data_IF_881417397154
#
_entry.id   IF_881417397154
#
_cell.length_a   1.000
_cell.length_b   1.000
_cell.length_c   1.000
_cell.angle_alpha   90.00
_cell.angle_beta   90.00
_cell.angle_gamma   90.00
#
_symmetry.space_group_name_H-M   'P 1'
#
loop_
_entity.id
_entity.type
_entity.pdbx_description
1 polymer ?
#
# COMPACT_ATOMS: atom_id res chain seq x y z
N UNK A 1 8.37 13.55 -7.02
CA UNK A 1 8.33 12.00 -6.01
C UNK A 1 7.41 12.29 -5.33
N UNK A 2 5.96 12.62 -5.59
CA UNK A 2 4.79 12.95 -4.35
C UNK A 2 3.26 12.25 -5.63
N UNK A 3 3.79 11.57 -6.25
CA UNK A 3 2.78 10.86 -7.38
C UNK A 3 1.64 10.21 -6.47
N UNK A 4 2.48 9.46 -6.07
CA UNK A 4 1.71 8.37 -5.47
C UNK A 4 0.80 8.59 -4.67
N UNK A 5 0.42 10.13 -4.19
CA UNK A 5 -0.83 10.92 -3.54
C UNK A 5 -1.42 11.24 -4.54
N UNK A 6 -1.40 10.86 -5.72
CA UNK A 6 -2.20 11.20 -6.57
C UNK A 6 -3.50 9.64 -6.47
N UNK A 7 -2.68 8.51 -6.17
CA UNK A 7 -3.19 7.26 -6.32
C UNK A 7 -4.57 7.18 -5.04
N UNK A 8 -5.63 6.69 -5.72
CA UNK A 8 -6.74 5.78 -4.80
C UNK A 8 -7.18 4.60 -4.91
N UNK A 9 -6.93 4.41 -3.38
CA UNK A 9 -7.88 2.65 -3.41
C UNK A 9 -8.59 3.13 -2.65
N UNK A 10 -10.07 1.64 -3.12
CA UNK A 10 -11.00 1.71 -2.54
C UNK A 10 -12.02 0.55 -2.29
N UNK A 11 -12.66 0.03 -1.37
CA UNK A 11 -12.95 -1.03 -1.05
C UNK A 11 -13.94 -1.10 -1.69
N UNK A 12 -14.65 -1.94 -2.66
CA UNK A 12 -15.83 -1.86 -3.48
C UNK A 12 -16.50 -3.31 -3.43
N UNK A 13 -18.18 -3.39 -3.52
CA UNK A 13 -18.39 -4.39 -3.04
C UNK A 13 -19.30 -4.83 -4.52
N UNK A 14 -18.85 -5.77 -6.14
CA UNK A 14 -19.23 -6.17 -6.83
C UNK A 14 -19.84 -7.71 -6.75
N UNK A 15 -21.03 -8.17 -6.62
CA UNK A 15 -21.66 -9.19 -6.76
C UNK A 15 -21.46 -10.11 -5.52
N UNK A 16 -21.93 -9.15 -4.31
CA UNK A 16 -21.46 -10.07 -2.89
C UNK A 16 -19.68 -10.23 -2.76
N UNK A 17 -18.51 -9.55 -3.67
CA UNK A 17 -17.23 -10.04 -3.65
C UNK A 17 -16.71 -8.48 -3.36
N UNK A 18 -15.77 -9.03 -2.38
CA UNK A 18 -15.45 -7.67 -2.36
C UNK A 18 -13.70 -7.48 -2.80
N UNK A 19 -14.03 -6.21 -3.74
CA UNK A 19 -13.16 -6.58 -4.58
C UNK A 19 -11.93 -5.11 -4.24
N UNK A 20 -10.82 -4.52 -4.47
CA UNK A 20 -10.23 -3.35 -4.53
C UNK A 20 -9.78 -2.83 -6.34
N UNK A 21 -10.95 -1.77 -6.11
CA UNK A 21 -10.75 -0.42 -6.90
C UNK A 21 -9.27 0.09 -7.11
N UNK A 22 -8.62 0.76 -7.70
CA UNK A 22 -7.47 1.16 -8.29
C UNK A 22 -7.80 2.37 -8.83
N UNK A 23 -7.48 3.38 -8.29
CA UNK A 23 -7.16 4.67 -9.81
C UNK A 23 -5.78 4.94 -9.71
N UNK A 24 -5.10 4.44 -10.40
CA UNK A 24 -3.38 5.38 -10.50
C UNK A 24 -3.80 6.24 -11.91
N UNK A 25 -3.70 7.55 -12.17
CA UNK A 25 -3.31 8.35 -12.77
C UNK A 25 -1.81 8.43 -13.02
N UNK A 26 -0.80 7.98 -12.48
CA UNK A 26 0.60 8.36 -12.51
C UNK A 26 0.97 6.56 -13.14
N UNK A 27 2.91 7.30 -13.67
CA UNK A 27 3.29 6.10 -14.16
C UNK A 27 3.81 5.06 -13.16
N UNK A 28 3.59 5.53 -12.05
CA UNK A 28 4.25 4.27 -10.90
C UNK A 28 3.57 2.96 -11.29
N UNK A 29 4.30 2.04 -11.17
CA UNK A 29 3.59 0.70 -11.23
C UNK A 29 3.27 -0.20 -10.27
N UNK A 30 2.21 -0.59 -10.49
CA UNK A 30 1.84 -1.85 -9.29
C UNK A 30 2.46 -3.46 -9.39
N UNK A 31 2.95 -3.65 -8.23
CA UNK A 31 3.41 -4.71 -7.89
C UNK A 31 2.43 -5.66 -7.34
N UNK A 32 1.58 -5.05 -6.13
CA UNK A 32 0.64 -6.04 -5.37
C UNK A 32 -0.40 -5.82 -4.89
N UNK A 33 -1.19 -6.64 -5.00
CA UNK A 33 -2.79 -5.96 -5.06
C UNK A 33 -3.60 -6.89 -3.23
N UNK A 34 -3.94 -6.31 -2.13
CA UNK A 34 -4.59 -7.00 -1.24
C UNK A 34 -5.59 -6.72 -0.82
N UNK A 35 -6.34 -7.25 0.40
CA UNK A 35 -7.47 -6.90 0.91
C UNK A 35 -7.27 -5.48 1.52
N UNK A 36 -6.61 -5.03 1.92
CA UNK A 36 -5.60 -3.74 3.03
C UNK A 36 -5.26 -2.88 1.77
N UNK A 37 -5.05 -3.13 0.51
CA UNK A 37 -4.61 -1.74 -0.22
C UNK A 37 -3.39 -2.71 -1.46
N UNK A 38 -2.53 -1.47 -2.16
CA UNK A 38 -2.06 -2.42 -3.37
C UNK A 38 -0.43 -1.20 -3.00
N UNK A 39 0.37 -1.90 -3.90
CA UNK A 39 1.76 -1.85 -3.73
C UNK A 39 2.19 -1.06 -4.81
N UNK A 40 2.87 -0.25 -4.49
CA UNK A 40 3.21 0.29 -6.31
C UNK A 40 5.09 0.64 -5.84
N UNK A 41 5.71 0.37 -7.01
CA UNK A 41 7.03 0.49 -6.90
C UNK A 41 7.04 2.17 -7.19
N UNK A 42 8.15 3.19 -6.68
CA UNK A 42 8.65 3.78 -6.24
C UNK A 42 9.60 4.08 -6.83
N UNK A 43 10.85 3.34 -6.88
CA UNK A 43 12.38 3.30 -7.73
C UNK A 43 12.58 1.48 -7.16
N UNK A 44 14.12 1.31 -7.77
CA UNK A 44 14.72 0.16 -7.95
C UNK A 44 13.97 -0.96 -6.61
N UNK A 45 14.57 0.15 -5.53
CA UNK A 45 14.44 -0.47 -4.25
C UNK A 45 13.59 0.02 -3.14
N UNK A 46 12.90 0.93 -3.78
CA UNK A 46 11.59 1.25 -2.92
C UNK A 46 10.48 1.17 -3.44
N UNK A 47 9.34 1.05 -2.49
CA UNK A 47 7.58 0.49 -2.69
C UNK A 47 7.02 1.79 -1.56
N UNK A 48 5.78 1.98 -2.22
CA UNK A 48 4.98 2.49 -1.15
C UNK A 48 3.33 1.38 -1.31
N UNK A 49 3.06 1.36 0.21
CA UNK A 49 1.94 0.38 0.23
C UNK A 49 0.72 1.73 0.61
N UNK A 50 -0.52 1.83 -0.47
CA UNK A 50 -1.40 2.48 -0.09
C UNK A 50 -2.46 2.20 0.29
N UNK A 51 -2.99 2.38 1.65
CA UNK A 51 -3.86 1.93 2.02
C UNK A 51 -5.57 2.11 2.23
N UNK A 52 -6.48 1.94 2.00
CA UNK A 52 -7.87 1.97 1.82
C UNK A 52 -8.66 2.05 3.54
N UNK A 53 -7.32 2.02 4.30
CA UNK A 53 -8.00 2.60 5.90
C UNK A 53 -6.10 2.68 6.53
N UNK A 54 -6.38 3.73 7.12
CA UNK A 54 -5.46 4.42 7.43
C UNK A 54 -5.49 3.79 9.05
N UNK A 55 -5.64 2.87 9.40
CA UNK A 55 -5.63 2.28 10.87
C UNK A 55 -4.64 0.89 10.72
N UNK A 56 -4.82 0.04 9.17
CA UNK A 56 -4.61 -0.65 8.70
C UNK A 56 -3.14 -0.45 8.84
N UNK A 57 -2.86 1.13 7.60
CA UNK A 57 -1.39 1.71 7.82
C UNK A 57 -0.89 1.28 9.27
N UNK A 58 -1.53 2.07 10.25
CA UNK A 58 -0.52 2.25 11.30
C UNK A 58 -0.50 0.81 12.38
N UNK A 59 -1.60 -0.07 12.31
CA UNK A 59 -0.59 -1.11 12.76
C UNK A 59 0.22 -2.50 12.12
N UNK A 60 0.44 -2.11 10.68
CA UNK A 60 1.41 -2.82 9.92
C UNK A 60 2.64 -1.86 10.10
N UNK A 61 2.68 -0.82 10.32
CA UNK A 61 3.69 -0.03 10.36
C UNK A 61 4.32 -0.14 11.97
N UNK A 62 3.61 -0.45 12.87
CA UNK A 62 3.96 -0.82 14.18
C UNK A 62 4.67 -1.87 14.53
N UNK A 63 3.92 -2.53 13.43
CA UNK A 63 4.70 -4.78 13.32
C UNK A 63 5.88 -4.37 12.52
N UNK A 64 5.99 -3.62 11.70
CA UNK A 64 7.39 -3.15 10.83
C UNK A 64 7.92 -2.99 11.62
N UNK A 65 8.30 -1.93 12.63
CA UNK A 65 8.52 -1.44 13.55
C UNK A 65 9.41 -2.31 14.69
N UNK A 66 8.82 -3.04 14.88
CA UNK A 66 8.62 -3.91 15.91
C UNK A 66 9.36 -5.15 15.11
N UNK A 67 9.03 -5.85 13.95
CA UNK A 67 10.35 -6.59 12.97
C UNK A 67 11.56 -6.06 12.87
N UNK A 68 11.78 -4.76 12.88
CA UNK A 68 13.03 -4.32 11.74
C UNK A 68 14.29 -4.30 13.48
N UNK A 69 13.27 -4.50 14.77
CA UNK A 69 14.21 -4.70 15.72
C UNK A 69 15.00 -6.20 16.20
N UNK A 70 13.93 -7.08 14.98
CA UNK A 70 14.24 -8.56 15.06
C UNK A 70 15.31 -9.21 13.75
N UNK A 71 15.77 -7.73 12.88
CA UNK A 71 16.59 -7.85 11.60
C UNK A 71 15.49 -8.83 10.51
N UNK A 72 14.50 -8.20 10.47
CA UNK A 72 13.74 -8.44 8.88
C UNK A 72 13.36 -6.93 8.50
N UNK A 73 13.70 -6.40 7.56
CA UNK A 73 13.73 -5.26 6.71
C UNK A 73 13.14 -5.24 5.21
N UNK A 74 12.21 -4.54 4.89
CA UNK A 74 11.95 -4.17 3.82
C UNK A 74 11.03 -2.92 3.52
N UNK A 75 11.29 -1.94 3.47
CA UNK A 75 10.82 -0.38 3.38
C UNK A 75 9.13 -0.62 2.57
N UNK A 76 8.15 -0.19 3.52
CA UNK A 76 7.00 0.12 3.07
C UNK A 76 6.69 1.98 3.68
N UNK A 77 6.95 2.49 3.37
CA UNK A 77 6.64 4.00 3.94
C UNK A 77 4.83 4.20 3.44
N UNK A 78 4.56 3.69 5.06
CA UNK A 78 2.79 4.15 4.86
C UNK A 78 2.71 5.48 5.07
N UNK A 79 1.64 6.33 4.01
CA UNK A 79 1.33 7.12 4.79
C UNK A 79 -0.25 6.90 4.19
#
# INVERSE_FOLDING_TARGET
MNDFKLIRVERIEKNGKKELLIHNPTTLKLIGAGSQGAVFQLDEDICVKIYVNPNAANKEGKALEAALFRGYMKWVRTM
#
